data_IF_088909479981
#
_entry.id   IF_088909479981
#
_cell.length_a   1.000
_cell.length_b   1.000
_cell.length_c   1.000
_cell.angle_alpha   90.00
_cell.angle_beta   90.00
_cell.angle_gamma   90.00
#
_symmetry.space_group_name_H-M   'P 1'
#
loop_
_entity.id
_entity.type
_entity.pdbx_description
1 polymer ?
#
# COMPACT_ATOMS: atom_id res chain seq x y z
N UNK A 1 6.27 19.19 -9.55
CA UNK A 1 5.84 18.08 -9.53
C UNK A 1 6.82 16.93 -9.94
N UNK A 2 7.72 16.36 -9.60
CA UNK A 2 8.75 15.61 -10.02
C UNK A 2 7.85 14.29 -10.85
N UNK A 3 8.50 13.54 -12.05
CA UNK A 3 8.26 12.41 -12.69
C UNK A 3 8.27 11.08 -11.93
N UNK A 4 7.79 10.39 -12.38
CA UNK A 4 7.69 9.16 -12.28
C UNK A 4 9.22 8.31 -12.78
N UNK A 5 10.08 7.93 -12.17
CA UNK A 5 11.23 7.54 -12.81
C UNK A 5 10.81 6.10 -13.24
N UNK A 6 10.37 5.78 -14.44
CA UNK A 6 10.03 4.61 -14.36
C UNK A 6 11.05 3.44 -14.69
N UNK A 7 12.48 4.60 -15.23
CA UNK A 7 13.58 2.78 -15.66
C UNK A 7 13.86 2.14 -14.20
N UNK A 8 13.87 3.16 -13.01
CA UNK A 8 13.63 2.36 -11.69
C UNK A 8 12.48 1.40 -11.40
N UNK A 9 11.12 2.45 -11.68
CA UNK A 9 10.05 1.07 -11.29
C UNK A 9 10.36 -0.17 -12.39
N UNK A 10 10.74 -0.14 -13.51
CA UNK A 10 10.62 -1.55 -14.45
C UNK A 10 12.26 -2.35 -13.87
N UNK A 11 13.08 -1.98 -13.24
CA UNK A 11 14.12 -2.43 -12.66
C UNK A 11 14.07 -2.95 -11.13
N UNK A 12 13.59 -2.11 -10.45
CA UNK A 12 13.30 -2.34 -8.62
C UNK A 12 11.60 -2.80 -8.86
N UNK A 13 11.05 -2.28 -9.09
CA UNK A 13 9.24 -2.64 -8.94
C UNK A 13 8.75 -1.49 -8.30
N UNK A 14 9.17 -0.63 -7.80
CA UNK A 14 8.73 0.64 -7.30
C UNK A 14 9.26 1.56 -7.29
N UNK A 15 8.57 2.60 -7.26
CA UNK A 15 9.12 3.90 -7.94
C UNK A 15 8.65 4.93 -6.82
N UNK A 16 9.14 6.67 -6.14
CA UNK A 16 8.76 7.33 -5.64
C UNK A 16 9.00 8.74 -6.29
N UNK A 17 7.35 9.21 -6.01
CA UNK A 17 7.53 10.65 -6.92
C UNK A 17 7.45 11.34 -5.36
N UNK A 18 8.37 12.73 -5.24
CA UNK A 18 8.15 13.96 -4.30
C UNK A 18 7.03 14.97 -4.59
N UNK A 19 6.42 15.17 -3.44
CA UNK A 19 5.48 16.49 -3.31
C UNK A 19 4.61 16.30 -4.29
N UNK A 20 3.70 15.10 -4.00
CA UNK A 20 2.45 14.70 -5.07
C UNK A 20 1.16 15.56 -4.59
N UNK A 21 1.11 15.41 -3.16
CA UNK A 21 -0.05 16.05 -2.10
C UNK A 21 0.89 17.16 -1.09
N UNK A 22 0.09 17.78 -1.09
CA UNK A 22 0.57 18.95 0.09
C UNK A 22 0.38 18.04 1.32
N UNK A 23 1.57 19.27 2.36
CA UNK A 23 1.20 18.71 3.64
C UNK A 23 0.08 19.31 3.81
N UNK A 24 -0.85 20.37 3.59
CA UNK A 24 -1.90 20.81 3.92
C UNK A 24 -3.31 19.40 3.95
N UNK A 25 -3.10 19.01 2.30
CA UNK A 25 -4.02 18.20 1.91
C UNK A 25 -3.70 17.04 2.81
N UNK A 26 -2.62 16.75 2.64
CA UNK A 26 -2.61 15.49 4.12
C UNK A 26 -2.87 15.85 5.23
N UNK A 27 -2.94 16.65 6.12
CA UNK A 27 -3.48 17.02 7.07
C UNK A 27 -4.77 17.36 7.31
N UNK A 28 -5.57 17.16 6.19
CA UNK A 28 -7.25 17.20 5.90
C UNK A 28 -7.54 16.09 5.73
N UNK A 29 -7.07 14.78 5.39
CA UNK A 29 -7.45 13.25 5.39
C UNK A 29 -7.49 13.02 6.76
N UNK A 30 -6.12 13.12 7.19
CA UNK A 30 -5.80 13.23 8.69
C UNK A 30 -6.83 12.96 9.45
N UNK A 31 -7.39 14.70 9.35
CA UNK A 31 -8.25 15.17 10.43
C UNK A 31 -9.66 14.48 10.57
N UNK A 32 -9.82 14.35 9.01
CA UNK A 32 -11.18 13.60 8.71
C UNK A 32 -11.38 12.36 8.65
N UNK A 33 -10.61 11.60 9.06
CA UNK A 33 -9.90 9.80 9.57
C UNK A 33 -10.62 10.10 11.26
N UNK A 34 -9.40 11.68 11.98
CA UNK A 34 -9.50 11.23 13.16
C UNK A 34 -10.95 11.71 13.68
N UNK A 35 -11.81 12.39 13.05
CA UNK A 35 -12.97 13.07 13.40
C UNK A 35 -14.07 11.97 13.25
N UNK A 36 -13.94 11.09 12.07
CA UNK A 36 -15.15 10.50 11.62
C UNK A 36 -14.65 9.01 12.96
N UNK A 37 -13.53 8.38 13.46
CA UNK A 37 -13.27 7.86 14.29
C UNK A 37 -13.60 8.57 15.95
N UNK A 38 -13.49 9.72 16.09
CA UNK A 38 -13.94 10.26 17.17
C UNK A 38 -15.54 10.64 17.51
N UNK A 39 -16.39 10.31 16.42
CA UNK A 39 -18.11 9.79 16.04
C UNK A 39 -18.44 11.69 15.97
N UNK A 40 -17.01 12.83 16.01
CA UNK A 40 -17.21 14.38 15.59
C UNK A 40 -18.35 14.42 14.49
N UNK A 41 -18.17 13.50 13.48
CA UNK A 41 -18.45 13.34 11.65
C UNK A 41 -19.09 12.42 11.45
N UNK A 42 -20.25 12.15 11.28
CA UNK A 42 -21.19 10.95 11.55
C UNK A 42 -20.89 10.42 9.76
N UNK A 43 -20.79 9.82 9.01
CA UNK A 43 -21.06 8.93 7.65
C UNK A 43 -21.29 7.68 7.70
N UNK A 44 -22.84 7.73 6.90
CA UNK A 44 -23.30 6.25 6.49
C UNK A 44 -22.22 5.19 6.21
N UNK A 45 -22.53 3.99 7.09
CA UNK A 45 -21.50 2.73 6.60
C UNK A 45 -20.11 3.03 7.10
N UNK A 46 -19.38 4.32 7.92
CA UNK A 46 -18.57 4.33 9.11
C UNK A 46 -18.63 3.58 10.37
N UNK A 47 -18.31 2.81 10.54
CA UNK A 47 -18.35 2.19 11.88
C UNK A 47 -16.98 2.81 12.49
N UNK A 48 -17.05 3.15 14.08
CA UNK A 48 -15.71 3.97 14.62
C UNK A 48 -15.24 2.81 15.37
N UNK A 49 -13.71 2.12 15.28
CA UNK A 49 -13.53 1.11 15.42
C UNK A 49 -12.70 1.13 17.38
N UNK A 50 -12.66 0.22 17.75
CA UNK A 50 -11.99 0.50 19.21
C UNK A 50 -10.44 0.59 18.89
N UNK A 51 -10.21 1.25 19.90
CA UNK A 51 -8.45 1.51 19.84
C UNK A 51 -7.48 0.29 18.93
N UNK A 52 -7.83 -0.69 19.67
CA UNK A 52 -6.85 -1.87 19.60
C UNK A 52 -7.85 -2.45 18.21
N UNK A 53 -8.32 -2.58 17.54
CA UNK A 53 -8.79 -2.68 16.23
C UNK A 53 -8.30 -2.06 15.31
N UNK A 54 -8.15 -0.56 15.43
CA UNK A 54 -7.33 0.53 14.78
C UNK A 54 -6.46 -0.14 13.51
N UNK A 55 -5.97 -0.81 13.49
CA UNK A 55 -5.11 -1.72 12.11
C UNK A 55 -5.10 -0.87 10.50
N UNK A 56 -6.28 -0.91 9.96
CA UNK A 56 -6.41 -1.08 8.79
C UNK A 56 -7.84 -0.58 8.25
N UNK A 57 -8.59 0.73 7.52
CA UNK A 57 -9.76 0.66 7.18
C UNK A 57 -9.45 0.67 5.48
N UNK A 58 -10.71 -0.56 5.18
CA UNK A 58 -10.79 -0.84 4.26
C UNK A 58 -11.91 -0.27 3.48
N UNK A 59 -11.78 -0.16 1.75
CA UNK A 59 -12.41 0.32 0.69
C UNK A 59 -13.50 1.28 1.63
N UNK A 60 -13.30 2.37 1.83
CA UNK A 60 -13.75 3.55 2.16
C UNK A 60 -14.42 4.23 1.47
N UNK A 61 -14.34 4.35 0.20
CA UNK A 61 -14.32 4.76 -0.97
C UNK A 61 -15.36 4.60 -1.40
N UNK A 62 -16.46 3.18 -1.03
CA UNK A 62 -17.65 2.63 -0.82
C UNK A 62 -18.59 3.59 -0.94
N UNK A 63 -18.38 4.43 -0.01
CA UNK A 63 -19.29 5.47 1.05
C UNK A 63 -18.87 6.03 1.17
N UNK A 64 -17.58 6.51 1.73
CA UNK A 64 -17.10 8.20 1.65
C UNK A 64 -16.65 9.05 0.59
N UNK A 65 -16.60 9.74 -0.01
CA UNK A 65 -16.61 11.00 -1.10
C UNK A 65 -15.06 10.80 -0.96
N UNK A 66 -14.65 11.57 0.26
CA UNK A 66 -13.24 12.08 0.60
C UNK A 66 -12.31 10.93 0.54
N UNK A 67 -12.73 9.67 0.62
CA UNK A 67 -11.68 8.68 0.59
C UNK A 67 -11.75 8.15 -0.75
N UNK A 68 -12.61 8.58 -1.41
CA UNK A 68 -13.03 7.98 -2.85
C UNK A 68 -12.26 8.94 -4.01
N UNK A 69 -12.88 10.44 -3.59
CA UNK A 69 -11.76 11.41 -4.12
C UNK A 69 -10.19 11.39 -4.37
N UNK A 70 -9.76 10.83 -3.05
CA UNK A 70 -8.36 10.82 -3.20
C UNK A 70 -7.95 9.25 -3.50
N UNK A 71 -8.41 8.15 -4.08
CA UNK A 71 -8.76 7.01 -4.91
C UNK A 71 -8.08 7.39 -6.00
N UNK A 72 -9.13 8.79 -6.50
CA UNK A 72 -8.85 8.70 -8.18
C UNK A 72 -8.68 10.17 -8.13
N UNK A 73 -7.28 10.83 -7.02
CA UNK A 73 -7.13 11.61 -7.07
C UNK A 73 -6.14 11.99 -8.61
N UNK A 74 -6.75 12.97 -9.22
CA UNK A 74 -5.65 13.72 -10.48
C UNK A 74 -4.26 13.24 -10.48
N UNK A 75 -3.44 13.83 -9.14
CA UNK A 75 -2.23 13.87 -9.45
C UNK A 75 -1.45 11.86 -9.74
N UNK A 76 -2.25 11.15 -9.54
CA UNK A 76 -1.69 9.33 -9.87
C UNK A 76 -2.14 9.19 -11.30
N UNK A 77 -2.57 10.05 -11.94
CA UNK A 77 -3.34 9.33 -13.02
C UNK A 77 -2.13 9.30 -13.63
N UNK A 78 -1.07 9.76 -14.35
CA UNK A 78 -0.37 9.57 -14.99
C UNK A 78 0.64 8.95 -14.39
N UNK A 79 1.07 9.00 -13.41
CA UNK A 79 2.65 7.81 -12.83
C UNK A 79 1.79 6.43 -13.05
N UNK A 80 0.30 6.30 -12.40
CA UNK A 80 -0.27 5.03 -12.65
C UNK A 80 -0.46 3.93 -14.27
N UNK A 81 -0.85 4.93 -15.11
CA UNK A 81 -0.92 4.93 -16.45
C UNK A 81 0.55 4.48 -17.02
N UNK A 82 1.72 4.89 -16.46
CA UNK A 82 2.82 5.08 -17.01
C UNK A 82 3.15 3.49 -16.30
N UNK A 83 2.86 3.16 -15.09
CA UNK A 83 3.37 1.99 -14.19
C UNK A 83 2.63 0.56 -15.13
N UNK A 84 1.04 1.29 -15.61
CA UNK A 84 0.06 0.07 -15.81
C UNK A 84 -0.01 -0.08 -17.48
N UNK A 85 1.40 0.74 -18.04
CA UNK A 85 1.13 1.10 -19.67
C UNK A 85 -0.82 0.62 -20.04
N UNK A 86 -1.60 1.41 -19.46
CA UNK A 86 -3.06 1.23 -19.51
C UNK A 86 -3.44 2.31 -19.02
N UNK A 87 -5.07 2.56 -18.83
CA UNK A 87 -5.74 3.34 -18.29
C UNK A 87 -6.11 2.84 -16.72
N UNK A 88 -5.81 3.55 -15.83
CA UNK A 88 -5.76 3.21 -14.42
C UNK A 88 -7.35 2.85 -14.10
N UNK A 89 -7.69 1.71 -13.39
CA UNK A 89 -9.30 1.88 -12.34
C UNK A 89 -9.05 1.94 -10.81
N UNK A 90 -9.55 2.98 -10.09
CA UNK A 90 -9.60 2.59 -8.82
C UNK A 90 -10.40 1.75 -8.42
N UNK A 91 -9.52 0.60 -7.68
CA UNK A 91 -10.64 -0.05 -7.53
C UNK A 91 -10.39 -1.10 -5.48
N UNK A 92 -9.50 -0.04 -4.62
CA UNK A 92 -9.27 -0.16 -3.26
C UNK A 92 -8.75 0.89 -2.78
N UNK A 93 -9.70 1.31 -1.52
CA UNK A 93 -8.51 1.98 -0.49
C UNK A 93 -8.12 1.23 0.75
N UNK A 94 -7.04 1.54 1.11
CA UNK A 94 -6.72 0.98 2.69
C UNK A 94 -6.09 2.00 3.88
N UNK A 95 -6.77 2.80 4.67
CA UNK A 95 -5.74 3.51 5.05
C UNK A 95 -5.39 2.94 6.46
N UNK A 96 -4.11 2.91 6.74
CA UNK A 96 -3.35 2.34 7.81
C UNK A 96 -3.38 3.56 8.73
N UNK A 97 -3.79 3.15 10.25
CA UNK A 97 -3.63 3.64 11.49
C UNK A 97 -2.47 3.30 11.39
N UNK A 98 -1.85 4.43 12.91
CA UNK A 98 -0.66 4.04 13.45
C UNK A 98 -0.46 2.87 14.59
N UNK A 99 0.98 2.44 14.26
CA UNK A 99 0.91 1.34 14.66
C UNK A 99 0.34 0.18 13.85
N UNK A 100 -0.56 0.41 13.08
CA UNK A 100 -0.55 -0.84 11.80
C UNK A 100 0.55 -1.48 11.44
N UNK A 101 0.05 -2.98 11.22
CA UNK A 101 1.43 -3.18 10.19
C UNK A 101 1.00 -4.59 9.44
N UNK A 102 1.58 -4.66 8.36
CA UNK A 102 1.00 -6.47 7.53
C UNK A 102 2.58 -7.04 7.39
N UNK A 103 2.65 -8.38 7.21
CA UNK A 103 4.00 -9.01 7.02
C UNK A 103 3.49 -9.06 5.83
N UNK A 104 5.23 -9.55 5.00
CA UNK A 104 5.35 -9.79 4.09
C UNK A 104 4.75 -10.56 3.09
N UNK A 105 3.98 -9.45 1.91
CA UNK A 105 3.15 -10.18 0.65
C UNK A 105 3.23 -10.12 -0.69
N UNK A 106 2.29 -9.82 -1.30
CA UNK A 106 2.69 -9.63 -2.45
C UNK A 106 0.61 -9.43 -3.33
N UNK A 107 0.24 -8.10 -3.29
CA UNK A 107 -1.02 -7.72 -3.34
C UNK A 107 -1.49 -8.40 -4.63
N UNK A 108 -1.02 -8.77 -5.08
CA UNK A 108 -1.81 -9.11 -6.89
C UNK A 108 -2.74 -10.77 -6.02
N UNK A 109 -1.95 -11.33 -5.19
CA UNK A 109 -2.30 -12.68 -4.69
C UNK A 109 -4.03 -12.26 -3.93
N UNK A 110 -4.37 -10.92 -3.67
CA UNK A 110 -5.57 -10.50 -2.98
C UNK A 110 -6.24 -10.28 -4.21
N UNK A 111 -5.79 -8.78 -5.09
CA UNK A 111 -6.30 -8.56 -5.98
C UNK A 111 -5.41 -8.45 -7.39
N UNK A 112 -5.67 -9.64 -8.53
CA UNK A 112 -5.25 -10.13 -9.32
C UNK A 112 -5.36 -8.94 -10.53
N UNK A 113 -3.67 -8.65 -10.45
CA UNK A 113 -3.80 -7.95 -11.80
C UNK A 113 -3.76 -6.21 -11.52
N UNK A 114 -3.12 -6.33 -10.01
CA UNK A 114 -3.51 -4.92 -9.39
C UNK A 114 -1.72 -4.27 -9.40
N UNK A 115 -1.88 -2.82 -9.43
CA UNK A 115 -0.62 -2.38 -8.51
C UNK A 115 -0.87 -0.94 -7.25
N UNK A 116 -0.16 -0.82 -6.79
CA UNK A 116 -0.48 0.01 -5.26
C UNK A 116 0.46 1.81 -5.50
N UNK A 117 -0.61 2.64 -5.37
CA UNK A 117 -0.17 3.72 -5.02
C UNK A 117 -0.36 3.86 -3.56
N UNK A 118 1.08 3.91 -2.41
CA UNK A 118 1.44 4.28 -1.42
C UNK A 118 1.30 5.74 -0.98
N UNK A 119 0.26 6.64 -0.29
CA UNK A 119 0.70 8.32 -0.10
C UNK A 119 0.86 8.30 1.20
N UNK A 120 2.12 8.59 1.96
CA UNK A 120 3.09 9.32 2.81
C UNK A 120 1.92 10.21 3.26
N UNK A 121 1.11 10.18 4.37
CA UNK A 121 0.58 11.27 5.06
C UNK A 121 1.51 11.82 6.21
N UNK A 122 2.86 11.45 6.55
CA UNK A 122 3.14 12.16 7.48
C UNK A 122 4.76 11.55 7.00
N UNK A 123 5.89 11.77 7.97
CA UNK A 123 7.49 11.58 7.24
C UNK A 123 7.64 10.16 8.08
N UNK A 124 8.05 9.46 6.92
CA UNK A 124 8.11 7.58 7.12
C UNK A 124 9.56 7.29 7.32
N UNK A 125 10.25 6.48 7.89
CA UNK A 125 11.42 6.27 8.09
C UNK A 125 11.48 5.07 8.85
N UNK A 126 12.62 4.35 8.78
CA UNK A 126 12.61 2.64 9.47
C UNK A 126 12.08 3.03 10.68
N UNK A 127 11.95 3.66 11.43
CA UNK A 127 11.78 3.79 13.17
C UNK A 127 10.17 4.17 13.26
N UNK A 128 9.61 4.40 12.15
CA UNK A 128 8.09 4.75 12.25
C UNK A 128 7.50 4.42 11.01
N UNK A 129 8.01 3.37 10.68
CA UNK A 129 6.94 1.95 9.72
C UNK A 129 7.00 2.66 8.22
N UNK A 130 8.26 2.56 7.81
CA UNK A 130 8.59 2.40 6.54
C UNK A 130 8.14 1.29 6.13
N UNK A 131 7.50 1.48 4.36
CA UNK A 131 7.45 -0.20 3.84
C UNK A 131 8.58 -0.57 3.30
N UNK A 132 8.98 -1.79 3.67
CA UNK A 132 10.11 -2.19 3.45
C UNK A 132 10.30 -3.43 2.03
N UNK A 133 10.85 -3.60 1.12
CA UNK A 133 10.34 -4.15 0.00
C UNK A 133 11.53 -5.30 -0.51
N UNK A 134 11.56 -5.75 -1.29
CA UNK A 134 12.33 -6.64 -1.79
C UNK A 134 12.39 -6.20 -3.51
N UNK A 135 13.32 -5.41 -3.73
CA UNK A 135 13.86 -4.73 -4.86
C UNK A 135 13.91 -5.89 -6.28
N UNK A 136 13.04 -5.49 -7.47
CA UNK A 136 13.39 -6.38 -8.40
C UNK A 136 12.75 -7.75 -7.72
N UNK A 137 11.79 -8.14 -6.53
CA UNK A 137 11.04 -9.35 -6.78
C UNK A 137 9.99 -9.49 -7.59
N UNK A 138 9.17 -8.40 -8.09
CA UNK A 138 7.97 -8.19 -8.99
C UNK A 138 8.78 -9.28 -10.78
N UNK A 139 9.79 -9.01 -10.77
CA UNK A 139 10.41 -9.78 -12.23
C UNK A 139 10.00 -10.76 -11.90
N UNK A 140 9.39 -11.86 -10.65
CA UNK A 140 9.48 -13.05 -10.45
C UNK A 140 7.82 -13.46 -10.48
N UNK A 141 7.57 -14.72 -10.24
CA UNK A 141 5.94 -15.08 -10.34
C UNK A 141 5.24 -14.65 -9.13
N UNK A 142 3.91 -14.48 -9.32
CA UNK A 142 2.71 -14.74 -8.00
C UNK A 142 3.17 -16.09 -7.42
N UNK A 143 3.80 -15.69 -6.02
CA UNK A 143 3.77 -16.91 -4.89
C UNK A 143 2.33 -16.96 -4.58
N UNK A 144 2.28 -18.75 -4.82
CA UNK A 144 1.08 -19.48 -4.49
C UNK A 144 1.23 -20.59 -3.28
N UNK A 145 0.28 -20.96 -2.89
CA UNK A 145 0.65 -22.36 -1.57
C UNK A 145 1.21 -23.23 -2.22
N UNK A 146 1.21 -23.85 -3.52
CA UNK A 146 2.60 -24.72 -4.01
C UNK A 146 4.20 -24.27 -3.63
N UNK A 147 4.21 -23.06 -3.52
CA UNK A 147 5.47 -21.94 -3.15
C UNK A 147 5.77 -22.93 -1.42
N UNK A 148 5.18 -22.75 -1.08
CA UNK A 148 5.55 -22.70 0.52
C UNK A 148 5.42 -24.11 1.28
N UNK A 149 4.59 -25.38 0.11
CA UNK A 149 4.48 -26.72 0.62
C UNK A 149 4.64 -27.94 -0.27
N UNK A 150 4.84 -28.96 -0.43
CA UNK A 150 4.78 -30.08 -1.44
C UNK A 150 3.45 -30.44 -1.42
N UNK A 151 2.34 -29.89 -0.85
CA UNK A 151 1.37 -30.78 -1.34
C UNK A 151 0.22 -29.24 -1.51
N UNK A 152 0.72 -28.44 -2.26
CA UNK A 152 0.13 -27.25 -1.81
C UNK A 152 -1.00 -26.20 -0.94
N UNK A 153 -0.22 -26.42 0.23
CA UNK A 153 -0.78 -25.68 1.61
C UNK A 153 0.08 -25.12 2.38
N UNK A 154 -0.47 -24.44 2.86
CA UNK A 154 0.40 -23.32 3.59
C UNK A 154 0.42 -24.08 5.25
N UNK A 155 0.06 -25.24 5.03
CA UNK A 155 -0.02 -25.93 6.45
C UNK A 155 0.03 -25.07 7.37
N UNK A 156 -1.20 -24.87 7.39
CA UNK A 156 -2.27 -24.10 8.74
C UNK A 156 -1.16 -22.63 8.63
N UNK A 157 -0.77 -22.12 8.20
CA UNK A 157 -0.26 -20.62 8.02
C UNK A 157 -1.35 -19.75 7.35
N UNK A 158 -1.35 -18.34 7.44
CA UNK A 158 -1.80 -17.51 6.44
C UNK A 158 -0.65 -17.38 5.89
N UNK A 159 -1.16 -16.85 4.30
CA UNK A 159 -0.08 -16.51 3.88
C UNK A 159 1.06 -15.36 3.76
N UNK A 160 0.57 -14.32 4.50
CA UNK A 160 1.52 -13.31 4.78
C UNK A 160 2.99 -13.89 5.60
N UNK A 161 2.64 -15.16 6.78
CA UNK A 161 2.95 -16.15 7.65
C UNK A 161 3.77 -16.40 6.74
N UNK A 162 3.41 -17.48 5.65
CA UNK A 162 4.24 -18.15 4.57
C UNK A 162 5.41 -17.33 4.01
N UNK A 163 5.00 -16.52 3.28
CA UNK A 163 5.45 -15.50 2.72
C UNK A 163 7.03 -15.19 3.68
N UNK A 164 6.47 -14.60 4.97
CA UNK A 164 7.78 -14.55 5.77
C UNK A 164 8.66 -15.50 6.19
N UNK A 165 8.20 -16.70 6.30
CA UNK A 165 9.27 -17.71 6.22
C UNK A 165 9.68 -18.17 4.85
N UNK A 166 9.10 -18.03 3.66
CA UNK A 166 10.01 -18.08 2.99
C UNK A 166 11.28 -17.22 2.71
N UNK A 167 11.04 -15.61 2.88
CA UNK A 167 12.07 -14.75 2.94
C UNK A 167 12.74 -14.53 4.26
N UNK A 168 12.64 -15.23 4.88
CA UNK A 168 13.67 -15.64 6.21
C UNK A 168 14.33 -16.65 6.18
N UNK A 169 14.31 -17.76 5.43
CA UNK A 169 14.77 -18.80 5.21
C UNK A 169 16.13 -18.96 4.00
N UNK A 170 15.26 -17.63 2.95
CA UNK A 170 15.85 -17.44 1.62
C UNK A 170 17.24 -16.47 1.82
N UNK A 171 16.94 -16.12 3.37
CA UNK A 171 17.82 -14.56 3.72
C UNK A 171 17.80 -13.61 2.24
N UNK A 172 16.77 -13.36 1.92
CA UNK A 172 16.30 -12.25 0.68
C UNK A 172 16.28 -10.66 1.09
N UNK A 173 17.34 -10.20 0.91
CA UNK A 173 17.83 -8.28 0.96
C UNK A 173 16.20 -7.64 1.17
N UNK A 174 16.08 -7.07 2.38
CA UNK A 174 14.72 -5.89 1.72
C UNK A 174 15.53 -4.23 2.26
N UNK A 175 14.59 -3.55 1.50
CA UNK A 175 15.29 -2.12 1.42
C UNK A 175 14.29 -1.23 1.82
N UNK A 176 14.00 -0.37 2.92
CA UNK A 176 13.26 0.44 3.35
C UNK A 176 12.98 1.38 2.71
N UNK A 177 11.58 1.83 2.55
CA UNK A 177 11.17 3.18 1.36
C UNK A 177 10.94 4.05 2.47
N UNK A 178 11.81 5.23 2.78
CA UNK A 178 11.68 6.17 3.61
C UNK A 178 11.24 7.49 2.61
N UNK A 179 10.21 8.26 3.13
CA UNK A 179 9.37 9.20 1.77
C UNK A 179 9.22 10.26 3.04
N UNK A 180 8.58 11.26 2.81
CA UNK A 180 8.01 12.56 3.49
C UNK A 180 6.80 12.40 3.07
N UNK A 181 6.22 13.95 3.77
CA UNK A 181 4.66 13.43 3.92
C UNK A 181 4.33 14.35 2.48
N UNK A 182 2.96 13.52 1.63
CA UNK A 182 2.76 14.14 0.45
C UNK A 182 3.65 13.19 -0.60
N UNK A 183 4.39 12.25 -0.46
CA UNK A 183 5.33 11.77 -1.71
C UNK A 183 4.45 10.15 -1.65
N UNK A 184 4.48 10.02 -3.07
CA UNK A 184 3.65 8.52 -2.91
C UNK A 184 4.59 7.48 -3.50
N UNK A 185 4.96 5.87 -3.12
CA UNK A 185 5.46 4.92 -3.77
C UNK A 185 4.50 4.59 -4.45
N UNK A 186 4.82 4.04 -5.72
CA UNK A 186 4.52 3.32 -6.63
C UNK A 186 4.78 2.20 -6.53
N UNK A 187 3.82 0.67 -6.64
CA UNK A 187 4.89 -0.30 -6.43
C UNK A 187 4.18 -1.60 -7.50
N UNK A 188 4.99 -2.28 -8.05
CA UNK A 188 4.01 -3.60 -8.69
C UNK A 188 3.33 -4.14 -7.87
N UNK A 189 2.30 -5.15 -7.91
CA UNK A 189 1.24 -5.75 -6.93
C UNK A 189 2.14 -7.58 -6.81
N UNK A 190 3.19 -7.64 -7.60
CA UNK A 190 3.95 -8.73 -7.83
C UNK A 190 5.73 -8.40 -6.45
N UNK A 191 5.38 -7.05 -6.61
CA UNK A 191 6.65 -7.01 -5.55
C UNK A 191 6.47 -7.55 -4.03
N UNK A 192 7.51 -8.27 -3.54
CA UNK A 192 7.20 -8.43 -2.17
C UNK A 192 7.86 -7.26 -1.45
#
# INVERSE_FOLDING_TARGET
MDTLDIEHYEREGWAVVEGVFSGAECEELVAHMLDLHAGKKALEGFAPREADQLQRTHNQHWYDPVARDWLIAPPLKEPLTQCLDDEPDGIQTMYFWVGSEQGRHQDQYYLPGCMSAWIALMDVDEDNGAMWVQSGSHKRRLLTSSDFSEDGKFHGWDYNAAVDELCIRNAIPETPVCVRRGDVVFFDGVLV
#
